data_IF_224342338168
#
_entry.id   IF_224342338168
#
_cell.length_a   1.000
_cell.length_b   1.000
_cell.length_c   1.000
_cell.angle_alpha   90.00
_cell.angle_beta   90.00
_cell.angle_gamma   90.00
#
_symmetry.space_group_name_H-M   'P 1'
#
loop_
_entity.id
_entity.type
_entity.pdbx_description
1 polymer ?
#
# COMPACT_ATOMS: atom_id res chain seq x y z
N UNK A 1 10.72 15.34 -38.50
CA UNK A 1 10.69 14.23 -37.65
C UNK A 1 11.47 14.62 -36.71
N UNK A 2 10.78 14.32 -35.28
CA UNK A 2 11.02 14.52 -34.45
C UNK A 2 10.38 13.85 -33.31
N UNK A 3 10.80 12.68 -33.00
CA UNK A 3 10.21 12.43 -30.89
C UNK A 3 11.47 12.19 -30.71
N UNK A 4 11.89 12.95 -29.53
CA UNK A 4 12.63 12.38 -28.30
C UNK A 4 11.63 11.40 -27.03
N UNK A 5 11.92 10.79 -26.90
CA UNK A 5 11.32 10.05 -25.87
C UNK A 5 11.92 10.46 -24.37
N UNK A 6 11.15 11.02 -23.43
CA UNK A 6 11.51 11.28 -22.56
C UNK A 6 12.40 9.95 -21.43
N UNK A 7 13.23 10.20 -20.62
CA UNK A 7 13.86 9.29 -19.51
C UNK A 7 13.40 9.79 -18.42
N UNK A 8 14.34 9.30 -17.52
CA UNK A 8 13.91 9.61 -15.72
C UNK A 8 13.86 10.67 -15.37
N UNK A 9 12.83 11.51 -14.97
CA UNK A 9 12.85 13.21 -14.24
C UNK A 9 14.00 13.51 -14.04
N UNK A 10 14.48 14.68 -14.84
CA UNK A 10 14.86 15.52 -14.32
C UNK A 10 14.67 16.63 -13.04
N UNK A 11 15.99 16.50 -12.03
CA UNK A 11 15.93 17.01 -10.95
C UNK A 11 14.99 18.54 -11.03
N UNK A 12 14.27 18.41 -10.13
CA UNK A 12 13.43 19.97 -10.15
C UNK A 12 14.48 20.99 -8.77
N UNK A 13 14.30 22.68 -9.67
CA UNK A 13 15.24 23.54 -8.90
C UNK A 13 15.13 23.52 -7.49
N UNK A 14 15.98 23.01 -6.71
CA UNK A 14 16.08 22.83 -5.10
C UNK A 14 15.39 24.18 -4.07
N UNK A 15 15.02 25.38 -4.97
CA UNK A 15 13.94 26.63 -4.69
C UNK A 15 12.32 25.81 -5.04
N UNK A 16 12.17 25.08 -5.78
CA UNK A 16 11.14 25.19 -5.53
C UNK A 16 10.81 23.87 -5.06
N UNK A 17 10.92 23.60 -4.83
CA UNK A 17 11.00 22.24 -3.30
C UNK A 17 10.52 22.40 -2.22
N UNK A 18 11.01 23.91 -1.69
CA UNK A 18 10.71 24.27 -0.48
C UNK A 18 9.78 25.04 -0.27
N UNK A 19 8.73 25.31 -1.24
CA UNK A 19 7.75 25.95 -1.15
C UNK A 19 6.67 25.43 -2.03
N UNK A 20 6.70 24.51 -2.72
CA UNK A 20 6.26 23.73 -3.78
C UNK A 20 5.27 22.79 -3.46
N UNK A 21 4.48 21.90 -3.90
CA UNK A 21 3.17 20.97 -3.54
C UNK A 21 4.15 19.76 -3.18
N UNK A 22 4.16 18.97 -2.34
CA UNK A 22 4.99 17.59 -2.29
C UNK A 22 4.80 16.65 -2.04
N UNK A 23 3.24 16.37 -0.80
CA UNK A 23 2.71 15.55 -0.45
C UNK A 23 1.26 15.16 -1.47
N UNK A 24 0.77 13.87 -1.71
CA UNK A 24 -0.42 13.93 -3.05
C UNK A 24 -1.52 13.86 -1.90
N UNK A 25 -2.45 14.36 -1.83
CA UNK A 25 -3.92 14.36 -1.61
C UNK A 25 -4.63 13.22 -1.12
N UNK A 26 -4.39 11.63 -1.32
CA UNK A 26 -4.25 10.42 -1.17
C UNK A 26 -4.11 10.68 0.28
N UNK A 27 -3.16 10.94 0.27
CA UNK A 27 -2.26 10.80 2.01
C UNK A 27 -3.49 11.48 3.08
N UNK A 28 -3.47 12.93 2.79
CA UNK A 28 -4.71 13.77 3.70
C UNK A 28 -6.03 12.99 3.58
N UNK A 29 -6.51 12.05 2.56
CA UNK A 29 -7.93 11.68 2.67
C UNK A 29 -7.62 10.18 3.47
N UNK A 30 -6.27 9.39 3.33
CA UNK A 30 -6.22 8.25 3.96
C UNK A 30 -6.49 9.04 5.74
N UNK A 31 -6.29 10.04 6.04
CA UNK A 31 -6.31 10.45 7.56
C UNK A 31 -7.60 10.79 7.69
N UNK A 32 -8.47 11.85 6.37
CA UNK A 32 -9.94 11.65 6.67
C UNK A 32 -10.94 10.35 7.06
N UNK A 33 -10.46 9.32 6.10
CA UNK A 33 -11.31 8.24 6.22
C UNK A 33 -11.17 7.49 8.01
N UNK A 34 -10.03 7.61 8.39
CA UNK A 34 -8.99 7.41 9.64
C UNK A 34 -9.98 7.91 10.94
N UNK A 35 -10.32 9.13 10.53
CA UNK A 35 -10.86 10.28 11.29
C UNK A 35 -12.60 9.98 11.19
N UNK A 36 -12.79 9.48 10.34
CA UNK A 36 -14.31 9.41 10.26
C UNK A 36 -15.16 8.17 11.14
N UNK A 37 -14.35 7.19 10.90
CA UNK A 37 -14.47 5.64 11.97
C UNK A 37 -13.64 5.59 13.24
N UNK A 38 -13.08 6.92 13.84
CA UNK A 38 -12.34 6.51 15.17
C UNK A 38 -12.51 7.60 15.90
N UNK A 39 -13.18 8.77 15.18
CA UNK A 39 -13.09 9.86 15.69
C UNK A 39 -14.43 10.96 15.17
N UNK A 40 -15.60 9.99 14.42
CA UNK A 40 -16.89 10.84 13.74
C UNK A 40 -17.34 11.99 14.50
N UNK A 41 -17.08 12.64 15.77
CA UNK A 41 -17.39 13.70 16.06
C UNK A 41 -16.48 14.59 15.70
N UNK A 42 -15.29 14.99 15.36
CA UNK A 42 -14.77 16.07 14.32
C UNK A 42 -15.16 16.41 13.05
N UNK A 43 -15.57 17.81 12.99
CA UNK A 43 -15.89 18.25 11.98
C UNK A 43 -14.75 18.32 10.91
N UNK A 44 -14.92 17.61 9.81
CA UNK A 44 -14.03 17.38 8.64
C UNK A 44 -14.17 18.76 7.53
N UNK A 45 -14.94 19.19 7.71
CA UNK A 45 -14.90 20.61 7.00
C UNK A 45 -14.89 21.51 7.81
N UNK A 46 -14.74 22.17 8.83
CA UNK A 46 -13.37 22.82 10.00
C UNK A 46 -12.10 22.47 9.65
N UNK A 47 -12.22 21.08 9.91
CA UNK A 47 -11.13 20.81 9.96
C UNK A 47 -10.02 21.07 8.58
N UNK A 48 -11.03 21.04 7.83
CA UNK A 48 -10.20 21.71 6.52
C UNK A 48 -10.04 22.64 5.90
N UNK A 49 -11.09 23.45 6.21
CA UNK A 49 -10.78 24.86 6.34
C UNK A 49 -9.70 25.87 6.91
N UNK A 50 -9.28 25.07 7.92
CA UNK A 50 -8.51 25.76 9.16
C UNK A 50 -7.26 25.17 8.62
N UNK A 51 -7.22 23.88 7.67
CA UNK A 51 -5.82 23.50 7.24
C UNK A 51 -5.32 24.61 5.80
N UNK A 52 -6.40 25.07 5.58
CA UNK A 52 -6.15 25.69 4.16
C UNK A 52 -6.40 25.43 2.57
N UNK A 53 -7.02 23.68 3.09
CA UNK A 53 -7.59 22.63 2.20
C UNK A 53 -9.08 22.44 1.79
N UNK A 54 -9.45 22.20 0.47
CA UNK A 54 -10.75 21.87 0.33
C UNK A 54 -11.29 20.87 0.06
N UNK A 55 -12.44 20.33 0.28
CA UNK A 55 -13.13 19.32 0.01
C UNK A 55 -12.49 18.52 -1.56
N UNK A 56 -13.13 18.95 -2.85
CA UNK A 56 -12.22 19.05 -3.79
C UNK A 56 -10.78 18.71 -4.46
N UNK A 57 -10.27 19.36 -3.52
CA UNK A 57 -8.74 19.37 -3.48
C UNK A 57 -8.35 18.03 -2.92
N UNK A 58 -8.75 17.48 -1.61
CA UNK A 58 -8.83 16.74 -1.16
C UNK A 58 -9.15 15.22 -1.92
N UNK A 59 -10.47 15.53 -2.63
CA UNK A 59 -10.95 14.06 -3.30
C UNK A 59 -10.61 14.08 -4.77
N UNK A 60 -9.77 15.19 -4.95
CA UNK A 60 -8.82 15.29 -6.65
C UNK A 60 -7.51 14.15 -6.03
N UNK A 61 -7.47 12.85 -7.01
CA UNK A 61 -6.18 12.36 -5.97
C UNK A 61 -4.97 13.03 -7.19
N UNK A 62 -5.34 13.69 -8.60
CA UNK A 62 -3.83 14.63 -8.83
C UNK A 62 -3.56 15.77 -8.33
N UNK A 63 -3.96 16.20 -7.03
CA UNK A 63 -4.04 17.35 -6.05
C UNK A 63 -2.72 17.15 -5.35
N UNK A 64 -1.63 18.01 -5.17
CA UNK A 64 -1.01 18.11 -4.49
C UNK A 64 -0.98 19.01 -3.28
N UNK A 65 -0.70 19.00 -2.12
CA UNK A 65 -0.65 20.19 -1.00
C UNK A 65 0.92 20.58 -0.81
N UNK A 66 0.97 21.20 0.01
CA UNK A 66 2.45 21.95 0.60
C UNK A 66 2.70 21.37 1.96
N UNK A 67 3.70 21.63 2.25
CA UNK A 67 4.38 20.89 3.32
C UNK A 67 3.48 21.87 4.97
N UNK A 68 4.00 22.79 4.34
CA UNK A 68 2.53 23.79 5.58
C UNK A 68 1.11 24.01 5.78
N UNK A 69 0.69 23.17 4.41
CA UNK A 69 -0.81 22.55 4.23
C UNK A 69 -0.84 21.20 5.29
N UNK A 70 0.00 20.15 5.14
CA UNK A 70 -0.32 19.48 5.65
C UNK A 70 0.06 19.28 7.43
N UNK A 71 0.82 20.70 7.56
CA UNK A 71 1.51 20.51 8.71
C UNK A 71 0.26 21.16 9.49
N UNK A 72 -0.71 22.51 9.41
CA UNK A 72 -1.56 22.67 10.04
C UNK A 72 -2.87 21.58 9.86
N UNK A 73 -3.06 20.72 8.78
CA UNK A 73 -3.87 19.78 8.93
C UNK A 73 -3.54 18.90 9.84
N UNK A 74 -2.13 18.53 10.37
CA UNK A 74 -1.64 17.41 11.08
C UNK A 74 -2.06 18.37 12.62
N UNK A 75 -1.92 19.74 12.63
CA UNK A 75 -1.84 20.29 14.45
C UNK A 75 -3.18 20.49 14.66
N UNK A 76 -4.31 20.96 13.70
CA UNK A 76 -5.44 20.84 13.83
C UNK A 76 -6.13 19.04 14.43
N UNK A 77 -5.76 18.49 13.65
CA UNK A 77 -6.10 16.90 14.14
C UNK A 77 -6.04 16.69 15.69
N UNK A 78 -4.57 16.82 15.84
CA UNK A 78 -4.00 16.85 17.24
C UNK A 78 -4.66 17.64 18.28
N UNK A 79 -5.11 18.83 18.24
CA UNK A 79 -5.78 19.39 18.92
C UNK A 79 -7.45 19.22 18.69
N UNK A 80 -8.19 18.82 17.99
CA UNK A 80 -9.26 18.25 17.75
C UNK A 80 -9.14 16.39 18.47
N UNK A 81 -8.10 15.91 18.22
CA UNK A 81 -8.49 14.37 18.94
C UNK A 81 -7.63 14.07 20.25
N UNK A 82 -6.50 15.16 20.77
CA UNK A 82 -5.62 14.89 22.09
C UNK A 82 -4.93 13.84 21.83
N UNK A 83 -4.84 13.25 20.37
CA UNK A 83 -3.94 11.90 19.82
C UNK A 83 -2.55 12.00 19.34
N UNK A 84 -1.75 12.12 20.10
CA UNK A 84 -0.41 12.20 19.98
C UNK A 84 0.40 11.24 18.29
N UNK A 85 -0.02 10.66 18.32
CA UNK A 85 0.21 9.09 18.20
C UNK A 85 -0.91 9.08 16.62
N UNK A 86 -1.71 10.04 16.14
CA UNK A 86 -2.23 10.31 15.28
C UNK A 86 -2.05 9.74 13.88
N UNK A 87 -0.73 10.01 13.39
CA UNK A 87 -0.24 9.68 12.17
C UNK A 87 0.17 8.50 12.49
N UNK A 88 0.83 7.85 13.12
CA UNK A 88 1.17 6.35 13.16
C UNK A 88 0.42 5.72 12.94
N UNK A 89 -0.82 5.99 13.58
CA UNK A 89 -2.56 5.28 13.79
C UNK A 89 -3.38 4.81 11.77
N UNK A 90 -2.86 6.77 11.84
CA UNK A 90 -3.41 7.11 10.37
C UNK A 90 -2.59 6.03 9.12
N UNK A 91 -1.43 5.80 9.33
CA UNK A 91 -0.15 5.42 8.48
C UNK A 91 -0.69 3.99 8.38
N UNK A 92 -0.93 3.29 9.87
CA UNK A 92 -1.78 1.90 10.06
C UNK A 92 -3.13 1.62 9.11
N UNK A 93 -4.07 2.78 9.08
CA UNK A 93 -5.17 2.41 8.72
C UNK A 93 -5.04 2.18 7.06
N UNK A 94 -4.06 2.19 6.70
CA UNK A 94 -3.90 1.81 4.82
C UNK A 94 -4.54 0.67 4.60
N UNK A 95 -4.42 -0.72 5.55
CA UNK A 95 -4.38 -1.73 5.46
C UNK A 95 -5.56 -2.40 5.66
N UNK A 96 -6.81 -1.62 6.44
CA UNK A 96 -7.89 -1.95 6.94
C UNK A 96 -8.98 -1.66 5.62
N UNK A 97 -9.97 -2.39 5.33
CA UNK A 97 -11.06 -2.53 4.28
C UNK A 97 -11.85 -1.33 4.48
N UNK A 98 -11.70 -0.38 5.11
CA UNK A 98 -12.23 1.13 4.82
C UNK A 98 -11.42 2.08 4.41
N UNK A 99 -10.44 1.82 4.38
CA UNK A 99 -8.52 2.90 4.65
C UNK A 99 -8.12 2.72 2.75
N UNK A 100 -8.49 3.78 1.90
CA UNK A 100 -8.35 3.65 0.35
C UNK A 100 -8.25 2.54 -0.18
N UNK A 101 -9.51 1.68 -0.42
CA UNK A 101 -9.14 0.87 -1.86
C UNK A 101 -8.03 0.51 -2.55
N UNK A 102 -8.17 1.93 -3.10
CA UNK A 102 -6.88 1.75 -4.42
C UNK A 102 -5.29 1.17 -3.56
N UNK A 103 -5.07 1.89 -2.01
CA UNK A 103 -3.41 1.35 -1.60
C UNK A 103 -3.58 -0.05 -1.39
N UNK A 104 -4.57 -0.03 -0.58
CA UNK A 104 -4.54 -1.89 -0.12
C UNK A 104 -4.69 -2.53 -2.05
N UNK A 105 -5.44 -2.38 -2.49
CA UNK A 105 -5.20 -3.08 -4.17
C UNK A 105 -3.80 -2.91 -5.14
N UNK A 106 -2.96 -1.99 -5.11
CA UNK A 106 -1.71 -1.97 -4.71
C UNK A 106 -0.87 -3.13 -4.27
N UNK A 107 -0.79 -3.22 -3.60
CA UNK A 107 0.09 -3.97 -2.34
C UNK A 107 -0.76 -5.51 -2.76
N UNK A 108 -1.82 -5.84 -3.09
CA UNK A 108 -2.26 -7.24 -3.42
C UNK A 108 -1.99 -7.48 -4.45
N UNK A 109 -1.69 -6.75 -5.65
CA UNK A 109 -1.31 -7.43 -6.75
C UNK A 109 0.52 -8.10 -6.64
N UNK A 110 1.17 -8.20 -5.61
CA UNK A 110 2.20 -8.54 -4.94
C UNK A 110 1.99 -9.97 -4.50
N UNK A 111 2.94 -11.09 -5.09
CA UNK A 111 2.37 -12.13 -4.55
C UNK A 111 3.32 -12.72 -3.00
N UNK A 112 3.65 -11.36 -2.10
CA UNK A 112 4.20 -11.79 -0.69
C UNK A 112 4.95 -9.88 -0.26
N UNK A 113 4.99 -10.21 0.77
CA UNK A 113 5.45 -8.83 1.66
C UNK A 113 6.66 -8.56 1.59
N UNK A 114 7.73 -9.09 0.82
CA UNK A 114 8.87 -8.71 0.22
C UNK A 114 9.28 -7.59 -0.65
N UNK A 115 8.57 -8.64 -1.58
CA UNK A 115 8.06 -7.75 -2.86
C UNK A 115 7.40 -6.59 -2.90
N UNK A 116 6.21 -6.39 -1.86
CA UNK A 116 5.18 -5.27 -2.20
C UNK A 116 6.32 -4.18 -1.21
N UNK A 117 7.04 -4.42 -0.51
CA UNK A 117 7.70 -3.86 0.55
C UNK A 117 9.38 -3.12 -0.76
N UNK A 118 9.60 -3.77 -1.69
CA UNK A 118 10.40 -3.51 -2.57
C UNK A 118 10.19 -2.47 -3.70
N UNK A 119 8.50 -2.94 -4.11
CA UNK A 119 7.85 -2.04 -4.79
C UNK A 119 7.24 -0.74 -4.10
N UNK A 120 7.22 -0.71 -2.99
CA UNK A 120 6.84 0.40 -2.33
C UNK A 120 7.93 1.78 -2.49
N UNK A 121 8.94 1.41 -2.38
CA UNK A 121 10.59 2.30 -2.54
C UNK A 121 10.17 2.57 -4.00
N UNK A 122 9.81 2.06 -5.31
CA UNK A 122 9.43 2.96 -6.53
C UNK A 122 8.31 3.66 -6.81
N UNK A 123 7.38 3.48 -5.84
CA UNK A 123 6.07 3.96 -5.79
C UNK A 123 5.67 5.19 -5.18
N UNK A 124 6.61 5.29 -4.02
CA UNK A 124 6.29 5.90 -3.08
C UNK A 124 6.38 8.00 -3.71
N UNK A 125 7.12 8.03 -4.61
CA UNK A 125 7.28 9.44 -5.18
C UNK A 125 6.15 9.78 -5.71
N UNK A 126 4.71 8.91 -6.07
CA UNK A 126 3.05 9.27 -6.13
C UNK A 126 2.47 9.67 -5.46
N UNK A 127 3.14 9.68 -4.23
CA UNK A 127 2.30 9.90 -2.31
C UNK A 127 3.43 11.09 -2.23
N UNK A 128 4.51 11.50 -2.09
CA UNK A 128 5.43 12.19 -1.52
C UNK A 128 6.84 12.74 -2.53
N UNK A 129 7.17 13.60 -2.62
CA UNK A 129 8.27 14.13 -3.85
C UNK A 129 9.28 14.80 -2.49
N UNK A 130 9.03 14.60 -1.16
CA UNK A 130 9.80 14.86 0.01
C UNK A 130 10.98 14.54 0.33
N UNK A 131 11.18 12.95 -0.63
CA UNK A 131 12.17 11.64 0.02
C UNK A 131 12.69 11.04 -1.29
N UNK A 132 13.99 10.65 -1.34
CA UNK A 132 14.22 9.58 -2.52
C UNK A 132 14.52 8.44 -1.56
N UNK A 133 13.29 6.90 -2.27
CA UNK A 133 13.00 5.73 -1.56
C UNK A 133 13.99 5.39 -1.99
N UNK A 134 14.58 3.77 -1.22
CA UNK A 134 15.31 2.49 -1.77
C UNK A 134 15.04 1.50 -0.56
N UNK A 135 14.46 0.48 -1.47
CA UNK A 135 14.39 -0.51 -0.46
C UNK A 135 15.37 -1.90 -0.60
N UNK A 136 15.90 -2.66 0.08
CA UNK A 136 17.21 -3.62 -0.14
C UNK A 136 16.32 -4.85 0.68
N UNK A 137 16.61 -5.78 0.64
CA UNK A 137 16.21 -7.47 1.34
C UNK A 137 17.42 -7.44 1.76
N UNK A 138 17.34 -7.66 3.44
CA UNK A 138 17.66 -8.41 4.34
C UNK A 138 17.57 -10.33 4.37
N UNK A 139 16.70 -10.21 4.57
CA UNK A 139 16.64 -11.78 4.93
C UNK A 139 15.20 -12.33 4.04
N UNK A 140 14.37 -13.49 4.41
CA UNK A 140 13.21 -14.01 4.17
C UNK A 140 12.07 -12.78 4.71
N UNK A 141 11.63 -12.86 5.80
CA UNK A 141 11.21 -12.12 6.28
C UNK A 141 11.80 -10.25 6.83
N UNK A 142 12.60 -10.25 5.99
CA UNK A 142 13.04 -8.85 6.84
C UNK A 142 13.82 -8.27 6.03
N UNK A 143 13.66 -6.69 5.58
CA UNK A 143 13.94 -5.73 4.62
C UNK A 143 14.25 -4.23 5.35
N UNK A 144 15.12 -3.45 4.53
CA UNK A 144 15.56 -2.23 4.64
C UNK A 144 15.08 -1.35 3.59
N UNK A 145 14.10 -0.44 4.22
CA UNK A 145 13.71 0.86 3.56
C UNK A 145 14.42 1.98 4.65
N UNK A 146 14.84 2.54 3.59
CA UNK A 146 15.48 4.10 3.35
C UNK A 146 15.10 5.15 2.43
N UNK A 147 14.68 6.45 3.46
CA UNK A 147 14.17 7.58 3.14
C UNK A 147 14.94 8.61 3.18
N UNK A 148 15.80 9.21 2.08
CA UNK A 148 16.24 10.46 2.43
C UNK A 148 15.66 12.05 1.68
N UNK A 149 15.73 12.36 2.90
CA UNK A 149 15.13 13.77 2.10
C UNK A 149 15.64 14.57 1.06
N UNK A 150 14.96 15.12 0.35
CA UNK A 150 15.46 16.05 -0.93
C UNK A 150 15.97 17.52 0.04
N UNK A 151 16.96 18.22 -0.80
CA UNK A 151 17.53 19.62 -0.22
C UNK A 151 16.03 20.62 -0.31
N UNK A 152 16.09 20.81 1.02
CA UNK A 152 15.53 22.46 1.49
C UNK A 152 13.82 21.45 1.84
N UNK A 153 13.41 20.50 1.88
CA UNK A 153 12.55 19.53 2.52
C UNK A 153 12.29 19.69 3.81
N UNK A 154 11.39 20.30 4.73
CA UNK A 154 11.52 19.73 6.25
C UNK A 154 10.39 19.44 6.77
N UNK A 155 10.72 17.88 6.65
CA UNK A 155 10.02 16.76 7.37
C UNK A 155 9.56 17.39 8.47
N UNK A 156 8.74 16.74 9.65
CA UNK A 156 8.50 16.74 10.92
C UNK A 156 8.53 15.21 11.23
N UNK A 157 8.47 15.10 12.86
CA UNK A 157 8.68 14.16 13.62
C UNK A 157 7.27 13.20 13.15
N UNK A 158 5.82 13.75 12.80
CA UNK A 158 4.34 13.02 12.26
C UNK A 158 4.54 12.37 11.22
N UNK A 159 5.83 12.83 10.39
CA UNK A 159 5.39 12.21 8.92
C UNK A 159 6.42 10.85 9.21
N UNK A 160 7.67 10.86 9.84
CA UNK A 160 8.20 9.31 10.33
C UNK A 160 7.03 8.46 11.08
N UNK A 161 6.69 9.06 12.06
CA UNK A 161 5.34 8.22 12.32
C UNK A 161 4.36 7.54 11.51
N UNK A 162 4.31 8.71 10.67
CA UNK A 162 3.05 8.09 10.04
C UNK A 162 3.25 7.31 8.64
N UNK A 163 5.03 7.47 8.21
CA UNK A 163 5.55 6.42 7.89
C UNK A 163 5.70 4.95 8.07
N UNK A 164 6.20 4.79 9.57
CA UNK A 164 6.32 3.74 10.47
C UNK A 164 5.06 2.94 10.01
N UNK A 165 3.67 3.74 10.67
CA UNK A 165 2.29 2.87 10.38
C UNK A 165 2.14 2.61 9.62
N UNK A 166 2.19 3.15 8.39
CA UNK A 166 2.37 2.47 6.69
C UNK A 166 2.86 1.16 6.67
N UNK A 167 4.36 1.40 6.94
CA UNK A 167 5.32 0.34 7.35
C UNK A 167 4.93 -1.29 7.71
N UNK A 168 4.27 -0.89 9.28
CA UNK A 168 3.74 -1.78 9.65
C UNK A 168 2.79 -2.66 9.04
N UNK A 169 1.41 -1.96 8.45
CA UNK A 169 0.57 -2.14 8.06
C UNK A 169 0.10 -2.92 7.14
N UNK A 170 1.64 -2.95 5.77
CA UNK A 170 1.64 -3.54 4.73
C UNK A 170 1.69 -5.18 5.06
N UNK A 171 3.02 -5.22 6.01
CA UNK A 171 2.32 -6.52 6.35
C UNK A 171 1.12 -7.62 6.48
N UNK A 172 0.31 -6.58 7.41
CA UNK A 172 -0.68 -7.39 8.05
C UNK A 172 -1.93 -7.37 7.18
N UNK A 173 -1.75 -6.87 5.59
CA UNK A 173 -1.93 -7.44 4.61
C UNK A 173 -1.94 -9.26 4.20
N UNK A 174 -0.79 -9.28 4.37
CA UNK A 174 -0.51 -10.96 3.77
C UNK A 174 -0.32 -11.70 4.91
N UNK A 175 0.39 -11.08 6.23
CA UNK A 175 0.48 -12.11 7.23
C UNK A 175 -0.78 -12.03 8.76
N UNK A 176 -1.72 -10.82 8.16
CA UNK A 176 -2.65 -11.08 9.75
C UNK A 176 -2.14 -10.22 10.75
N UNK A 177 -0.82 -10.01 10.85
CA UNK A 177 -0.22 -9.04 11.96
C UNK A 177 0.91 -7.81 11.61
N UNK A 178 0.60 -7.07 11.99
CA UNK A 178 1.25 -5.76 11.97
C UNK A 178 2.96 -6.32 11.81
N UNK A 179 4.05 -5.80 10.58
CA UNK A 179 4.99 -6.13 10.67
C UNK A 179 6.00 -4.87 12.22
N UNK A 180 7.22 -6.24 12.84
CA UNK A 180 7.93 -4.80 13.60
C UNK A 180 8.87 -4.30 13.00
N UNK A 181 8.67 -2.89 13.26
CA UNK A 181 9.84 -1.74 12.58
C UNK A 181 11.04 -1.26 13.76
N UNK A 182 12.07 -1.60 13.21
CA UNK A 182 12.91 -0.49 13.60
C UNK A 182 13.76 0.21 13.14
N UNK A 183 13.86 1.94 13.87
CA UNK A 183 13.95 2.80 13.60
C UNK A 183 15.22 3.30 13.85
N UNK A 184 16.66 3.11 13.66
CA UNK A 184 17.80 2.78 14.03
C UNK A 184 18.49 3.65 13.48
N UNK A 185 18.17 4.81 12.36
CA UNK A 185 18.59 6.17 11.85
C UNK A 185 17.55 6.75 11.33
N UNK A 186 17.22 8.26 12.30
CA UNK A 186 16.57 9.29 11.52
C UNK A 186 17.16 11.28 11.46
N UNK A 187 16.93 11.11 10.39
CA UNK A 187 17.37 12.42 9.84
C UNK A 187 16.73 13.91 10.84
N UNK A 188 15.71 13.70 11.13
CA UNK A 188 15.45 14.24 13.02
C UNK A 188 16.13 14.31 13.99
N UNK A 189 17.29 13.03 14.43
CA UNK A 189 18.13 12.72 15.26
C UNK A 189 19.84 13.58 14.90
N UNK A 190 19.64 14.17 13.49
CA UNK A 190 20.59 14.12 13.00
C UNK A 190 21.63 13.46 11.95
N UNK A 191 20.71 12.23 11.55
CA UNK A 191 21.37 10.98 10.84
C UNK A 191 21.07 11.68 9.31
N UNK A 192 21.72 10.52 8.59
CA UNK A 192 21.97 11.70 6.77
C UNK A 192 20.14 11.03 6.33
N UNK A 193 19.52 10.08 7.06
CA UNK A 193 18.65 9.67 6.51
C UNK A 193 17.69 9.00 7.41
N UNK A 194 16.39 8.59 7.25
CA UNK A 194 15.61 7.66 8.27
C UNK A 194 15.35 6.10 7.49
N UNK A 195 16.24 5.43 8.61
CA UNK A 195 16.40 4.00 7.69
C UNK A 195 15.08 3.15 8.81
N UNK A 196 14.68 2.90 8.00
CA UNK A 196 14.12 1.56 8.70
C UNK A 196 13.69 -0.18 8.83
N UNK A 197 13.92 -0.53 9.52
CA UNK A 197 14.18 -2.28 9.76
C UNK A 197 12.90 -2.71 9.58
N UNK A 198 12.58 -3.48 8.68
CA UNK A 198 11.07 -4.18 8.66
C UNK A 198 10.96 -5.66 8.71
N UNK A 199 10.35 -6.36 9.73
CA UNK A 199 10.21 -7.61 10.25
C UNK A 199 9.20 -8.27 10.62
N UNK A 200 8.49 -9.01 9.23
CA UNK A 200 7.46 -9.59 9.56
C UNK A 200 7.60 -11.07 9.89
N UNK A 201 6.26 -11.43 10.51
CA UNK A 201 6.21 -13.07 10.44
C UNK A 201 6.15 -13.81 9.61
N UNK A 202 6.76 -15.04 9.76
CA UNK A 202 6.47 -15.54 8.39
C UNK A 202 5.22 -16.28 8.67
N UNK A 203 4.91 -16.51 7.34
CA UNK A 203 3.23 -17.34 7.13
C UNK A 203 3.48 -19.23 7.39
N UNK A 204 2.60 -19.35 8.22
CA UNK A 204 2.36 -20.96 8.61
C UNK A 204 3.10 -22.28 7.39
N UNK A 205 2.60 -21.34 6.58
CA UNK A 205 2.85 -22.32 4.97
C UNK A 205 4.61 -22.82 5.17
N UNK A 206 5.31 -21.37 5.42
CA UNK A 206 6.80 -21.48 5.62
C UNK A 206 7.11 -22.31 6.84
N UNK A 207 6.67 -21.96 7.81
CA UNK A 207 6.91 -22.86 9.18
C UNK A 207 6.66 -24.77 8.93
N UNK A 208 5.55 -25.28 8.15
CA UNK A 208 5.33 -26.33 7.93
C UNK A 208 6.48 -26.78 6.77
N UNK A 209 6.87 -26.33 5.66
CA UNK A 209 8.17 -26.46 5.29
C UNK A 209 9.14 -26.91 5.50
N UNK A 210 9.75 -25.90 6.78
CA UNK A 210 10.81 -25.88 7.79
C UNK A 210 10.33 -26.82 8.17
N UNK A 211 9.61 -27.46 9.03
CA UNK A 211 9.52 -28.74 9.44
C UNK A 211 9.54 -29.66 8.82
N UNK A 212 8.89 -29.50 7.97
CA UNK A 212 9.11 -30.77 7.04
C UNK A 212 10.61 -31.16 6.45
N UNK A 213 10.87 -30.15 6.04
CA UNK A 213 12.74 -30.28 5.52
C UNK A 213 13.76 -30.69 6.60
N UNK A 214 12.88 -30.23 8.28
CA UNK A 214 13.89 -30.75 9.29
C UNK A 214 13.45 -32.19 9.80
N UNK A 215 12.56 -32.80 9.43
CA UNK A 215 11.98 -34.28 9.93
C UNK A 215 12.69 -35.21 8.74
N UNK A 216 12.46 -34.47 7.32
CA UNK A 216 13.50 -35.64 6.00
C UNK A 216 14.85 -35.60 6.60
N UNK A 217 15.40 -34.71 7.10
CA UNK A 217 17.08 -34.61 7.24
C UNK A 217 17.15 -35.68 8.35
N UNK A 218 16.33 -35.42 9.33
CA UNK A 218 16.36 -36.35 10.68
C UNK A 218 16.19 -37.55 10.21
N UNK A 219 15.30 -37.80 9.50
CA UNK A 219 14.40 -39.31 8.70
C UNK A 219 15.80 -40.35 8.24
N UNK A 220 16.46 -39.60 7.69
CA UNK A 220 17.72 -39.53 7.15
C UNK A 220 18.65 -40.28 7.63
N UNK A 221 19.49 -39.40 8.74
CA UNK A 221 20.16 -39.41 9.97
C UNK A 221 19.75 -40.60 10.62
N UNK A 222 18.79 -40.77 11.37
CA UNK A 222 17.89 -41.96 11.91
C UNK A 222 18.44 -43.07 11.04
N UNK A 223 17.48 -43.20 9.57
CA UNK A 223 18.01 -44.54 8.90
C UNK A 223 19.24 -45.01 8.78
N UNK A 224 20.06 -43.99 8.41
CA UNK A 224 22.04 -44.22 8.18
C UNK A 224 22.26 -44.63 9.63
N UNK A 225 21.71 -44.19 11.31
CA UNK A 225 22.09 -44.41 12.12
C UNK A 225 21.66 -45.89 12.76
N UNK A 226 20.45 -46.02 12.03
CA UNK A 226 20.37 -47.57 12.45
C UNK A 226 20.27 -48.59 11.93
N UNK A 227 21.00 -48.35 10.24
CA UNK A 227 21.24 -49.50 9.60
C UNK A 227 21.81 -50.73 10.06
N UNK A 228 22.81 -50.65 10.92
CA UNK A 228 23.79 -51.56 11.93
C UNK A 228 23.26 -52.56 13.25
N UNK A 229 22.21 -51.43 13.41
CA UNK A 229 21.72 -52.21 14.89
C UNK A 229 21.15 -52.89 15.04
N UNK A 230 19.77 -52.25 14.49
CA UNK A 230 18.25 -52.92 14.01
C UNK A 230 17.51 -53.96 13.10
N UNK A 231 17.13 -55.16 13.60
CA UNK A 231 16.45 -56.51 12.82
C UNK A 231 16.08 -55.68 11.08
N UNK A 232 16.00 -56.51 9.79
CA UNK A 232 15.37 -55.61 8.69
C UNK A 232 13.61 -55.55 8.82
N UNK A 233 12.87 -56.13 9.76
CA UNK A 233 11.81 -55.84 9.57
C UNK A 233 11.20 -54.70 10.72
N UNK A 234 11.86 -54.28 11.45
CA UNK A 234 11.65 -53.31 12.27
C UNK A 234 12.11 -52.23 11.38
N UNK A 235 13.33 -51.51 11.08
CA UNK A 235 13.97 -50.85 10.19
C UNK A 235 13.46 -50.50 8.98
N UNK A 236 12.57 -51.08 8.37
CA UNK A 236 11.64 -51.24 7.09
C UNK A 236 11.01 -50.41 7.56
N UNK A 237 10.07 -50.87 9.02
CA UNK A 237 8.70 -50.42 9.39
C UNK A 237 8.48 -48.70 9.91
N UNK A 238 9.80 -48.66 10.70
CA UNK A 238 10.07 -47.56 10.95
C UNK A 238 10.50 -46.27 10.06
N UNK A 239 11.09 -46.85 8.63
CA UNK A 239 11.52 -46.09 7.67
C UNK A 239 10.14 -46.04 6.93
N UNK A 240 9.13 -46.48 7.02
CA UNK A 240 7.69 -46.59 6.05
C UNK A 240 6.97 -45.48 7.11
N UNK A 241 6.91 -45.59 8.01
CA UNK A 241 6.35 -44.65 9.07
C UNK A 241 6.69 -43.36 8.72
N UNK A 242 7.95 -43.08 9.01
CA UNK A 242 8.55 -41.93 9.33
C UNK A 242 8.50 -41.62 7.42
N UNK A 243 8.43 -42.01 6.56
CA UNK A 243 7.83 -41.41 4.90
C UNK A 243 6.41 -41.10 4.69
N UNK A 244 5.90 -42.06 5.69
CA UNK A 244 4.31 -41.37 5.74
C UNK A 244 4.44 -39.94 6.62
N UNK A 245 5.18 -39.85 7.70
CA UNK A 245 5.01 -38.62 8.25
C UNK A 245 5.82 -37.53 7.72
N UNK A 246 6.21 -37.64 6.77
CA UNK A 246 7.18 -36.70 5.92
C UNK A 246 6.16 -36.62 5.42
N UNK A 247 5.71 -37.58 4.14
CA UNK A 247 4.55 -36.87 3.21
C UNK A 247 3.15 -35.91 3.83
N UNK A 248 2.69 -36.71 5.09
CA UNK A 248 1.72 -35.90 5.76
C UNK A 248 1.81 -34.45 5.51
N UNK A 249 2.97 -33.97 6.59
CA UNK A 249 3.68 -32.93 6.35
C UNK A 249 3.87 -32.09 5.18
N UNK A 250 4.71 -32.94 3.89
CA UNK A 250 4.69 -32.03 2.88
C UNK A 250 3.00 -32.21 2.38
N UNK A 251 2.04 -32.54 2.51
CA UNK A 251 0.29 -32.57 2.29
C UNK A 251 0.05 -31.53 3.04
N UNK A 252 -0.10 -31.15 4.13
CA UNK A 252 -0.24 -29.89 4.89
C UNK A 252 0.51 -28.68 4.23
N UNK A 253 1.42 -28.57 4.22
CA UNK A 253 2.09 -27.64 3.64
C UNK A 253 1.74 -26.76 2.77
N UNK A 254 1.83 -28.59 1.31
CA UNK A 254 1.44 -27.73 0.16
C UNK A 254 -0.39 -27.02 0.18
N UNK A 255 -0.99 -27.59 0.90
CA UNK A 255 -2.62 -27.73 1.38
C UNK A 255 -2.49 -25.91 1.68
N UNK A 256 -1.36 -25.50 2.75
CA UNK A 256 -1.18 -23.77 3.71
C UNK A 256 -0.91 -23.37 2.43
N UNK A 257 0.12 -23.58 1.67
CA UNK A 257 0.35 -22.65 0.19
C UNK A 257 -0.82 -22.49 -0.71
N UNK A 258 -1.35 -23.49 -1.25
CA UNK A 258 -2.45 -23.55 -2.22
C UNK A 258 -3.42 -22.78 -1.68
N UNK A 259 -4.00 -22.52 -0.35
CA UNK A 259 -4.87 -22.17 0.63
C UNK A 259 -4.54 -20.37 0.34
N UNK A 260 -2.77 -20.19 0.84
CA UNK A 260 -2.54 -18.79 0.90
C UNK A 260 -2.73 -18.40 -0.49
N UNK A 261 -2.30 -18.87 -1.71
CA UNK A 261 -2.09 -18.50 -3.09
C UNK A 261 -3.44 -18.54 -3.56
N UNK A 262 -4.82 -18.98 -3.61
CA UNK A 262 -5.87 -18.52 -3.47
C UNK A 262 -6.68 -17.33 -2.99
N UNK A 263 -6.01 -17.64 -2.08
CA UNK A 263 -6.75 -15.97 -1.04
C UNK A 263 -5.80 -15.06 -1.95
N UNK A 264 -4.34 -15.03 -2.32
CA UNK A 264 -3.76 -13.66 -2.72
C UNK A 264 -4.86 -13.52 -4.28
N UNK A 265 -4.84 -14.48 -4.98
CA UNK A 265 -5.96 -14.70 -6.59
C UNK A 265 -7.07 -13.66 -6.42
N UNK A 266 -7.77 -14.32 -5.48
CA UNK A 266 -8.54 -13.56 -5.46
C UNK A 266 -8.72 -12.10 -4.49
N UNK A 267 -8.30 -12.12 -4.10
CA UNK A 267 -7.58 -10.42 -3.55
C UNK A 267 -7.48 -9.77 -4.91
N UNK A 268 -6.16 -10.07 -5.63
CA UNK A 268 -5.91 -9.69 -7.16
C UNK A 268 -7.48 -9.62 -7.99
N UNK A 269 -8.04 -10.61 -8.09
CA UNK A 269 -8.99 -10.37 -8.88
C UNK A 269 -10.09 -9.17 -8.76
N UNK A 270 -10.48 -9.07 -7.44
CA UNK A 270 -11.27 -8.23 -6.51
C UNK A 270 -10.95 -6.51 -7.07
N UNK A 271 -8.99 -6.67 -7.01
CA UNK A 271 -8.41 -5.21 -7.19
C UNK A 271 -9.05 -4.61 -8.48
N UNK A 272 -8.39 -6.48 -9.31
CA UNK A 272 -8.56 -5.39 -10.67
C UNK A 272 -9.74 -5.51 -11.46
N UNK A 273 -10.89 -6.02 -10.69
CA UNK A 273 -12.68 -5.82 -11.20
C UNK A 273 -12.60 -3.98 -10.59
N UNK A 274 -12.18 -4.00 -9.66
CA UNK A 274 -12.40 -2.42 -8.83
C UNK A 274 -11.55 -1.48 -10.03
N UNK A 275 -10.78 -1.49 -10.52
CA UNK A 275 -9.84 -1.25 -11.11
C UNK A 275 -10.96 -1.14 -12.71
N UNK A 276 -11.22 -1.80 -13.36
CA UNK A 276 -11.75 -1.85 -14.67
C UNK A 276 -13.30 -1.39 -14.10
N UNK A 277 -13.89 -1.10 -12.85
CA UNK A 277 -14.96 -0.19 -12.70
C UNK A 277 -14.53 1.52 -13.21
N UNK A 278 -13.64 1.55 -12.33
CA UNK A 278 -12.74 2.86 -12.40
C UNK A 278 -12.60 3.27 -13.94
N UNK A 279 -12.37 2.95 -15.07
CA UNK A 279 -11.85 2.85 -16.00
C UNK A 279 -13.08 3.04 -16.83
N UNK A 280 -14.29 2.15 -16.72
CA UNK A 280 -15.33 2.17 -17.27
C UNK A 280 -15.92 3.60 -16.91
N UNK A 281 -15.60 4.22 -15.73
CA UNK A 281 -16.32 5.23 -15.24
C UNK A 281 -15.52 6.48 -16.01
N UNK A 282 -14.40 5.91 -16.13
CA UNK A 282 -13.57 6.99 -16.72
C UNK A 282 -14.09 7.79 -18.50
N UNK A 283 -13.97 6.41 -18.72
CA UNK A 283 -14.42 6.20 -20.41
C UNK A 283 -15.90 6.62 -20.69
N UNK A 284 -16.69 6.56 -19.55
CA UNK A 284 -17.70 7.02 -19.50
C UNK A 284 -18.06 8.70 -19.62
N UNK A 285 -17.10 9.18 -18.49
CA UNK A 285 -16.43 10.61 -18.04
C UNK A 285 -16.40 11.40 -19.34
N UNK A 286 -14.85 10.68 -20.41
CA UNK A 286 -14.31 11.09 -21.31
C UNK A 286 -15.43 11.19 -22.77
N UNK A 287 -15.92 9.93 -22.91
CA UNK A 287 -17.23 10.09 -23.90
C UNK A 287 -18.06 10.97 -23.72
N UNK A 288 -18.80 11.56 -22.40
CA UNK A 288 -19.63 12.50 -22.36
C UNK A 288 -19.07 13.87 -22.45
N UNK A 289 -18.01 13.99 -22.14
CA UNK A 289 -16.92 15.89 -22.78
C UNK A 289 -17.20 15.65 -23.87
N UNK A 290 -16.39 14.45 -24.92
CA UNK A 290 -16.32 14.23 -26.22
C UNK A 290 -17.94 14.72 -26.58
N UNK A 291 -18.97 13.90 -26.04
CA UNK A 291 -19.98 14.15 -26.74
C UNK A 291 -21.25 16.18 -26.75
N UNK A 292 -20.37 16.46 -25.52
CA UNK A 292 -20.88 17.95 -25.65
C UNK A 292 -20.06 18.87 -26.16
N UNK A 293 -19.08 18.14 -26.40
CA UNK A 293 -17.86 19.05 -27.10
C UNK A 293 -18.25 19.22 -28.68
N UNK A 294 -18.81 18.00 -29.19
CA UNK A 294 -19.27 18.09 -30.48
C UNK A 294 -20.32 18.42 -30.40
N UNK A 295 -21.59 18.86 -29.71
CA UNK A 295 -22.88 18.84 -29.36
C UNK A 295 -22.79 20.75 -29.16
N UNK A 296 -21.76 21.17 -28.36
CA UNK A 296 -21.12 23.11 -28.18
C UNK A 296 -20.60 23.68 -29.47
N UNK A 297 -19.97 22.21 -30.46
CA UNK A 297 -19.15 22.63 -31.53
C UNK A 297 -20.08 22.23 -32.89
N UNK A 298 -21.10 22.18 -32.67
CA UNK A 298 -22.60 21.34 -33.73
C UNK A 298 -23.57 22.34 -33.57
N UNK A 299 -23.63 23.02 -32.34
CA UNK A 299 -25.17 23.64 -32.34
C UNK A 299 -25.07 24.98 -32.17
N UNK A 300 -25.97 26.31 -32.90
CA UNK A 300 -25.55 27.48 -33.13
C UNK A 300 -26.78 27.81 -31.72
N UNK A 301 -27.91 27.49 -32.10
CA UNK A 301 -29.01 27.90 -31.07
C UNK A 301 -28.75 27.13 -29.53
N UNK A 302 -29.05 27.96 -28.45
CA UNK A 302 -28.65 27.59 -26.75
C UNK A 302 -30.00 26.91 -26.46
N UNK A 303 -30.75 26.62 -26.73
CA UNK A 303 -32.04 25.70 -25.98
C UNK A 303 -31.83 24.64 -26.89
N UNK A 304 -31.65 24.24 -28.15
CA UNK A 304 -31.17 22.99 -28.23
C UNK A 304 -29.76 22.63 -27.76
N UNK A 305 -28.61 23.21 -27.84
CA UNK A 305 -27.45 22.59 -27.27
C UNK A 305 -27.78 22.09 -25.44
N UNK A 306 -28.51 23.01 -25.16
CA UNK A 306 -29.44 22.87 -23.54
C UNK A 306 -29.83 21.40 -23.42
N UNK A 307 -30.43 21.13 -24.43
CA UNK A 307 -31.20 19.73 -24.29
C UNK A 307 -30.44 18.69 -24.92
N UNK A 308 -29.39 18.80 -25.68
CA UNK A 308 -28.26 18.09 -26.24
C UNK A 308 -27.68 17.39 -25.02
N UNK A 309 -27.25 18.68 -24.50
CA UNK A 309 -26.51 18.84 -23.14
C UNK A 309 -27.15 17.61 -21.82
N UNK A 310 -28.62 18.07 -21.56
CA UNK A 310 -29.36 17.48 -20.41
C UNK A 310 -29.31 16.24 -21.01
N UNK A 311 -29.95 15.64 -22.28
CA UNK A 311 -29.70 13.88 -22.98
C UNK A 311 -28.70 13.56 -22.63
N UNK A 312 -27.40 14.35 -22.67
CA UNK A 312 -25.88 13.71 -22.57
C UNK A 312 -25.87 13.15 -21.31
N UNK A 313 -26.11 13.93 -20.58
CA UNK A 313 -26.15 13.96 -19.15
C UNK A 313 -27.05 12.58 -18.44
N UNK A 314 -28.03 12.76 -18.57
CA UNK A 314 -28.88 11.43 -18.10
C UNK A 314 -29.02 10.26 -18.63
N UNK A 315 -28.27 10.37 -20.06
CA UNK A 315 -28.41 9.26 -20.90
C UNK A 315 -27.13 8.64 -19.94
N UNK A 316 -26.52 9.30 -19.22
CA UNK A 316 -24.80 8.57 -18.59
C UNK A 316 -24.59 8.62 -16.85
N UNK A 317 -25.19 9.63 -16.25
CA UNK A 317 -25.64 9.61 -15.14
C UNK A 317 -26.50 9.03 -15.01
N UNK A 318 -26.72 8.04 -13.88
CA UNK A 318 -27.52 7.20 -12.89
C UNK A 318 -28.03 8.06 -12.43
N UNK A 319 -29.30 8.81 -12.73
CA UNK A 319 -30.28 9.86 -11.91
C UNK A 319 -31.32 9.32 -11.21
N UNK A 320 -31.54 8.12 -12.12
CA UNK A 320 -32.70 6.73 -11.43
C UNK A 320 -32.50 5.99 -10.49
N UNK A 321 -31.56 6.42 -9.38
CA UNK A 321 -30.95 5.76 -7.97
C UNK A 321 -30.96 6.44 -6.92
#
# INVERSE_FOLDING_TARGET
MDKNVNGPGTPRNATEMVSGPIYNSRITKSYLNYLQLNWPQVDRNDLLERSGMTRYQVDDPAHWFTQEQVDRFHDVIVEKTGSADISRQAGRHISSSSGTGAAKQYFLGFVGPALAYLAAGKIADKFSRATVNTARKLGSNRIESTFTPLPGVQEKPYQCQNRIGLLEAMAEVFTGKFARIDHPECFHRGDSCCRYIVTWDKSPAFLWKRARNYASALLVLVALSFWTFTPLLPWLIGNLGGLAAVLTLSLIATQLEKRELIRTIHSQKAAAQDHLDHLSARYNNAQLVQEIGQATSAVMEIDALISAVMRAISKRLDFDR
#
